data_IF_260711583709
#
_entry.id   IF_260711583709
#
_cell.length_a   1.000
_cell.length_b   1.000
_cell.length_c   1.000
_cell.angle_alpha   90.00
_cell.angle_beta   90.00
_cell.angle_gamma   90.00
#
_symmetry.space_group_name_H-M   'P 1'
#
loop_
_entity.id
_entity.type
_entity.pdbx_description
1 polymer ?
#
# COMPACT_ATOMS: atom_id res chain seq x y z
N UNK A 1 -13.42 4.51 -13.86
CA UNK A 1 -14.29 3.03 -14.37
C UNK A 1 -14.15 1.85 -13.69
N UNK A 2 -13.51 1.57 -14.35
CA UNK A 2 -12.18 -0.20 -13.80
C UNK A 2 -12.33 -0.55 -12.78
N UNK A 3 -11.62 0.40 -11.76
CA UNK A 3 -11.32 0.53 -10.13
C UNK A 3 -12.52 0.35 -9.21
N UNK A 4 -13.86 0.94 -9.95
CA UNK A 4 -15.24 0.47 -9.28
C UNK A 4 -15.58 -0.68 -8.94
N UNK A 5 -15.83 -1.08 -10.20
CA UNK A 5 -16.04 -1.71 -10.54
C UNK A 5 -15.29 -3.64 -10.16
N UNK A 6 -13.99 -3.35 -9.80
CA UNK A 6 -13.37 -3.87 -9.04
C UNK A 6 -13.32 -4.08 -7.49
N UNK A 7 -13.34 -2.90 -7.16
CA UNK A 7 -13.96 -2.93 -5.81
C UNK A 7 -15.58 -3.59 -5.50
N UNK A 8 -16.44 -2.74 -6.09
CA UNK A 8 -17.87 -3.51 -6.28
C UNK A 8 -17.80 -4.81 -6.52
N UNK A 9 -17.15 -5.58 -7.09
CA UNK A 9 -16.92 -7.02 -7.26
C UNK A 9 -16.23 -7.77 -6.04
N UNK A 10 -15.28 -7.37 -5.58
CA UNK A 10 -14.63 -7.59 -3.92
C UNK A 10 -15.15 -7.33 -2.82
N UNK A 11 -16.32 -6.73 -2.77
CA UNK A 11 -17.25 -6.10 -1.93
C UNK A 11 -18.18 -7.35 -1.61
N UNK A 12 -19.07 -7.23 -3.29
CA UNK A 12 -19.88 -8.65 -3.30
C UNK A 12 -19.29 -10.09 -3.51
N UNK A 13 -17.96 -10.37 -3.32
CA UNK A 13 -17.43 -11.83 -3.22
C UNK A 13 -17.19 -11.86 -1.45
N UNK A 14 -17.11 -10.38 -0.72
CA UNK A 14 -16.74 -10.89 0.77
C UNK A 14 -18.60 -10.70 1.29
N UNK A 15 -19.40 -10.68 0.94
CA UNK A 15 -20.81 -10.65 1.43
C UNK A 15 -21.12 -12.32 0.61
N UNK A 16 -20.57 -12.64 0.08
CA UNK A 16 -21.30 -13.78 -0.14
C UNK A 16 -20.26 -14.87 0.01
N UNK A 17 -19.58 -14.77 1.32
CA UNK A 17 -18.63 -15.55 1.88
C UNK A 17 -16.84 -16.29 1.03
N UNK A 18 -17.19 -15.79 -0.15
CA UNK A 18 -15.84 -15.96 -1.23
C UNK A 18 -14.68 -15.52 -0.91
N UNK A 19 -14.49 -14.14 -0.29
CA UNK A 19 -13.64 -13.94 0.14
C UNK A 19 -13.47 -13.19 1.76
N UNK A 20 -12.04 -14.26 2.19
CA UNK A 20 -11.96 -13.62 3.31
C UNK A 20 -11.75 -11.87 3.17
N UNK A 21 -11.56 -11.05 4.71
CA UNK A 21 -11.39 -9.89 4.82
C UNK A 21 -9.39 -10.07 4.32
N UNK A 22 -9.09 -10.37 4.71
CA UNK A 22 -7.79 -10.81 4.75
C UNK A 22 -7.14 -10.82 3.21
N UNK A 23 -7.84 -12.01 2.47
CA UNK A 23 -7.75 -12.01 1.26
C UNK A 23 -7.97 -11.19 0.36
N UNK A 24 -9.07 -10.09 0.71
CA UNK A 24 -9.88 -9.10 0.15
C UNK A 24 -8.64 -8.08 0.43
N UNK A 25 -7.70 -8.03 1.24
CA UNK A 25 -6.98 -6.92 1.48
C UNK A 25 -5.90 -7.13 0.81
N UNK A 26 -5.55 -7.92 0.56
CA UNK A 26 -3.84 -8.94 -0.76
C UNK A 26 -4.51 -8.27 -2.02
N UNK A 27 -6.05 -8.89 -2.40
CA UNK A 27 -6.54 -8.55 -3.78
C UNK A 27 -6.08 -7.03 -4.26
N UNK A 28 -6.79 -6.16 -2.98
CA UNK A 28 -6.49 -4.67 -3.15
C UNK A 28 -5.41 -4.11 -3.60
N UNK A 29 -4.27 -5.00 -3.14
CA UNK A 29 -2.57 -4.26 -3.16
C UNK A 29 -2.54 -4.83 -4.33
N UNK A 30 -3.14 -6.06 -5.13
CA UNK A 30 -2.04 -6.41 -6.64
C UNK A 30 -3.08 -6.04 -7.31
N UNK A 31 -4.43 -5.43 -6.93
CA UNK A 31 -5.05 -3.85 -8.08
C UNK A 31 -4.68 -3.16 -8.34
N UNK A 32 -4.58 -2.41 -7.14
CA UNK A 32 -3.44 -1.13 -7.08
C UNK A 32 -2.08 -0.83 -7.69
N UNK A 33 -1.30 -2.28 -7.79
CA UNK A 33 -0.06 -2.45 -7.69
C UNK A 33 0.66 -2.16 -6.51
N UNK A 34 0.25 -0.89 -5.91
CA UNK A 34 1.27 -0.49 -4.77
C UNK A 34 0.26 0.33 -3.59
N UNK A 35 0.96 0.04 -2.28
CA UNK A 35 -0.40 0.39 -0.91
C UNK A 35 1.07 1.04 -0.06
N UNK A 36 1.23 2.21 -0.13
CA UNK A 36 1.86 3.39 0.77
C UNK A 36 1.16 2.88 2.14
N UNK A 37 1.70 2.98 3.55
CA UNK A 37 1.48 3.00 4.46
C UNK A 37 1.95 4.15 5.07
N UNK A 38 1.04 5.30 4.58
CA UNK A 38 0.90 6.65 5.19
C UNK A 38 0.80 6.83 6.50
N UNK A 39 -0.55 6.14 7.05
CA UNK A 39 -0.85 6.36 8.23
C UNK A 39 -1.15 5.27 9.31
N UNK A 40 -1.56 4.92 10.39
CA UNK A 40 -1.78 3.60 10.83
C UNK A 40 -2.69 2.35 10.12
N UNK A 41 -1.96 1.83 10.30
CA UNK A 41 -2.84 0.31 9.40
C UNK A 41 -3.08 -0.46 10.53
N UNK A 42 -4.34 -1.17 10.53
CA UNK A 42 -5.26 -2.20 11.66
C UNK A 42 -3.87 -3.51 11.56
N UNK A 43 -4.16 -3.79 13.14
CA UNK A 43 -3.05 -5.16 13.17
C UNK A 43 -3.12 -6.34 12.35
N UNK A 44 -4.79 -6.53 12.59
CA UNK A 44 -4.81 -7.94 11.63
C UNK A 44 -4.91 -7.73 10.31
N UNK A 45 -5.16 -6.43 9.66
CA UNK A 45 -4.61 -6.02 8.05
C UNK A 45 -3.28 -6.50 7.62
N UNK A 46 -2.45 -5.94 8.66
CA UNK A 46 -0.86 -5.63 8.48
C UNK A 46 -0.78 -7.22 8.58
N UNK A 47 -0.97 -7.92 9.65
CA UNK A 47 -0.78 -9.30 9.74
C UNK A 47 -0.96 -9.84 8.24
N UNK A 48 -2.31 -10.46 7.76
CA UNK A 48 -2.58 -10.50 6.68
C UNK A 48 -1.83 -10.12 5.09
N UNK A 49 -0.95 -8.81 5.15
CA UNK A 49 -0.11 -8.59 4.26
C UNK A 49 0.96 -9.39 4.53
N UNK A 50 1.48 -9.39 5.53
CA UNK A 50 2.40 -10.07 5.72
C UNK A 50 2.24 -11.19 5.39
N UNK A 51 1.60 -12.33 5.67
CA UNK A 51 1.08 -13.69 5.73
C UNK A 51 1.44 -13.56 3.86
N UNK A 52 0.63 -13.08 3.41
CA UNK A 52 0.50 -12.72 1.76
C UNK A 52 2.31 -12.71 0.92
N UNK A 53 3.07 -11.41 2.18
CA UNK A 53 4.32 -11.57 1.46
C UNK A 53 5.07 -13.05 1.76
N UNK A 54 4.91 -13.02 2.85
CA UNK A 54 5.73 -14.60 3.48
C UNK A 54 5.32 -15.97 2.13
N UNK A 55 3.86 -15.91 1.51
CA UNK A 55 3.19 -16.51 0.26
C UNK A 55 3.70 -16.58 -1.07
N UNK A 56 4.43 -14.84 -1.18
CA UNK A 56 5.28 -14.58 -2.51
C UNK A 56 4.39 -13.87 -3.16
N UNK A 57 2.92 -13.50 -2.59
CA UNK A 57 1.70 -12.70 -3.27
C UNK A 57 2.27 -11.58 -3.41
N UNK A 58 2.93 -10.55 -2.57
CA UNK A 58 2.74 -9.27 -2.25
C UNK A 58 4.37 -9.11 -2.25
N UNK A 59 5.26 -8.21 -2.45
CA UNK A 59 6.67 -7.83 -2.18
C UNK A 59 6.31 -6.43 -0.85
N UNK A 60 7.07 -6.35 -0.06
CA UNK A 60 6.87 -5.61 0.84
C UNK A 60 8.31 -4.90 0.90
N UNK A 61 8.09 -3.71 1.54
CA UNK A 61 9.54 -2.71 1.92
C UNK A 61 9.20 -1.85 3.93
N UNK A 62 10.42 -2.09 4.63
CA UNK A 62 10.06 -1.59 5.73
C UNK A 62 10.15 0.10 5.77
N UNK A 63 9.22 0.82 6.36
CA UNK A 63 10.05 2.16 6.77
C UNK A 63 11.21 2.39 6.90
N UNK A 64 11.41 3.79 6.39
CA UNK A 64 13.39 4.16 6.11
C UNK A 64 13.12 5.30 5.87
N UNK A 65 13.53 6.24 7.30
CA UNK A 65 13.34 7.47 7.66
C UNK A 65 12.19 7.74 6.99
N UNK A 66 11.61 8.88 6.15
CA UNK A 66 10.14 9.57 5.72
C UNK A 66 10.29 8.73 4.59
N UNK A 67 10.20 7.62 4.28
CA UNK A 67 10.14 6.94 3.04
C UNK A 67 9.10 5.75 4.28
N UNK A 68 8.12 5.83 3.77
CA UNK A 68 6.82 5.27 4.40
C UNK A 68 7.07 3.65 4.11
N UNK A 69 6.53 2.84 4.80
CA UNK A 69 5.98 1.42 4.62
C UNK A 69 5.39 0.91 3.08
N UNK A 70 5.88 0.53 2.34
CA UNK A 70 5.00 -0.26 1.33
C UNK A 70 4.66 -1.54 1.00
N UNK A 71 3.16 -2.07 0.51
CA UNK A 71 3.22 -3.55 0.24
C UNK A 71 2.85 -2.86 -1.37
N UNK A 72 3.21 -4.24 -2.11
CA UNK A 72 3.06 -3.74 -3.61
C UNK A 72 2.78 -5.29 -4.35
N UNK A 73 2.80 -5.22 -5.47
CA UNK A 73 2.30 -6.36 -6.25
C UNK A 73 4.05 -6.98 -7.09
N UNK A 74 4.31 -7.67 -6.85
CA UNK A 74 5.74 -8.31 -6.80
C UNK A 74 6.61 -7.87 -8.19
N UNK A 75 5.80 -7.74 -9.11
CA UNK A 75 6.25 -7.43 -10.45
C UNK A 75 6.50 -5.72 -10.73
N UNK A 76 6.28 -5.32 -9.58
CA UNK A 76 6.07 -3.45 -9.98
C UNK A 76 6.62 -2.89 -8.70
N UNK A 77 7.71 -3.44 -8.58
CA UNK A 77 8.68 -3.01 -7.14
C UNK A 77 9.29 -1.68 -7.67
N UNK A 78 9.82 -1.64 -9.17
CA UNK A 78 9.98 0.04 -8.88
C UNK A 78 9.40 0.90 -9.03
N UNK A 79 7.74 0.82 -8.88
CA UNK A 79 6.51 1.62 -8.61
C UNK A 79 6.72 2.15 -7.44
N UNK A 80 6.84 1.00 -6.42
CA UNK A 80 6.76 1.26 -4.98
C UNK A 80 7.59 2.38 -4.57
N UNK A 81 9.25 1.68 -5.24
CA UNK A 81 10.31 2.86 -5.21
C UNK A 81 10.08 4.24 -5.18
N UNK A 82 9.38 4.35 -7.00
CA UNK A 82 9.27 5.87 -6.80
C UNK A 82 7.94 6.20 -5.88
N UNK A 83 6.92 5.22 -5.61
CA UNK A 83 5.92 6.25 -5.03
C UNK A 83 6.61 6.47 -3.59
N UNK A 84 7.04 5.60 -2.77
CA UNK A 84 8.00 5.87 -1.81
C UNK A 84 9.13 7.12 -1.69
N UNK A 85 9.62 7.49 -2.87
CA UNK A 85 10.62 8.64 -2.86
C UNK A 85 9.95 9.61 -3.49
N UNK A 86 8.25 9.65 -3.91
CA UNK A 86 7.43 10.79 -4.49
C UNK A 86 7.54 11.53 -2.80
N UNK A 87 6.56 10.49 -1.84
CA UNK A 87 6.09 10.76 -0.70
C UNK A 87 7.34 11.19 0.37
N UNK A 88 8.41 10.96 0.19
CA UNK A 88 9.69 11.30 1.14
C UNK A 88 9.70 12.87 0.60
N UNK A 89 9.79 13.09 -1.02
CA UNK A 89 10.43 14.62 -0.98
C UNK A 89 8.82 15.53 -0.50
N UNK A 90 7.65 15.03 -1.03
CA UNK A 90 6.54 15.81 -0.07
C UNK A 90 7.02 16.11 1.21
N UNK A 91 7.27 15.14 2.18
CA UNK A 91 7.67 15.77 3.37
C UNK A 91 8.21 16.04 3.68
N UNK A 92 9.67 16.16 3.20
CA UNK A 92 10.99 17.01 3.47
C UNK A 92 10.69 18.91 2.67
N UNK A 93 9.70 18.64 1.75
CA UNK A 93 9.42 19.64 1.04
C UNK A 93 8.49 20.53 2.14
N UNK A 94 7.08 19.86 2.50
CA UNK A 94 6.54 20.67 3.63
C UNK A 94 7.64 21.17 4.68
N UNK A 95 8.44 20.06 5.86
CA UNK A 95 9.33 20.39 6.48
C UNK A 95 10.17 21.82 6.33
N UNK A 96 10.69 21.47 5.09
CA UNK A 96 11.41 23.13 4.05
C UNK A 96 10.39 24.32 4.66
N UNK A 97 9.22 24.16 4.43
CA UNK A 97 8.18 25.17 4.11
C UNK A 97 8.45 25.66 5.92
N UNK A 98 7.45 24.73 6.76
CA UNK A 98 7.35 25.01 8.07
C UNK A 98 8.99 25.39 8.80
N UNK A 99 9.93 25.92 8.36
CA UNK A 99 11.32 25.59 9.10
C UNK A 99 11.50 26.92 8.55
N UNK A 100 11.27 27.45 6.96
CA UNK A 100 11.79 28.68 6.58
C UNK A 100 13.11 28.15 6.10
N UNK A 101 13.66 27.58 5.90
CA UNK A 101 14.64 26.79 4.96
C UNK A 101 14.53 27.03 3.38
N UNK A 102 15.31 27.94 2.48
CA UNK A 102 15.24 28.12 1.39
C UNK A 102 15.29 26.71 0.31
N UNK A 103 14.03 26.78 -0.66
CA UNK A 103 13.61 25.72 -1.69
C UNK A 103 14.85 25.10 -2.29
#
# INVERSE_FOLDING_TARGET
>A
MARQNDIERLIDHMERDLLSVDEANVALVRMDRVRLVINKIPAPVRRALNEAVKRGELGHMKKDGHKPEAYFHPTFKQMAIAARNAREREVINALKKVAGWPL
#
